data_IF_433600996633
#
_entry.id   IF_433600996633
#
_cell.length_a   1.000
_cell.length_b   1.000
_cell.length_c   1.000
_cell.angle_alpha   90.00
_cell.angle_beta   90.00
_cell.angle_gamma   90.00
#
_symmetry.space_group_name_H-M   'P 1'
#
loop_
_entity.id
_entity.type
_entity.pdbx_description
1 polymer ?
#
# COMPACT_ATOMS: atom_id res chain seq x y z
N UNK A 1 -2.30 -10.47 2.62
CA UNK A 1 -3.06 -9.07 2.85
C UNK A 1 -2.15 -8.87 4.50
N UNK A 2 -1.46 -7.65 4.55
CA UNK A 2 -0.55 -7.08 5.59
C UNK A 2 -0.64 -7.48 6.77
N UNK A 3 -2.48 -7.81 7.35
CA UNK A 3 -2.83 -8.27 8.50
C UNK A 3 -1.79 -9.64 8.58
N UNK A 4 -2.49 -10.44 8.14
CA UNK A 4 -1.98 -12.05 8.26
C UNK A 4 -0.17 -11.75 8.45
N UNK A 5 0.44 -11.11 7.49
CA UNK A 5 1.36 -11.07 7.43
C UNK A 5 2.35 -10.67 8.79
N UNK A 6 1.77 -9.71 9.66
CA UNK A 6 2.41 -8.84 10.77
C UNK A 6 3.21 -9.44 11.31
N UNK A 7 2.39 -11.15 12.10
CA UNK A 7 3.02 -11.58 12.76
C UNK A 7 4.72 -12.53 12.23
N UNK A 8 4.66 -12.38 11.31
CA UNK A 8 6.50 -12.91 10.82
C UNK A 8 7.14 -11.73 10.32
N UNK A 9 6.42 -10.31 10.29
CA UNK A 9 6.98 -9.23 10.16
C UNK A 9 7.85 -8.73 11.54
N UNK A 10 7.08 -8.91 12.34
CA UNK A 10 7.09 -8.79 13.89
C UNK A 10 8.45 -9.54 14.24
N UNK A 11 8.27 -11.00 13.90
CA UNK A 11 9.25 -11.66 14.18
C UNK A 11 11.14 -11.56 13.23
N UNK A 12 10.56 -11.28 12.23
CA UNK A 12 11.90 -10.51 11.36
C UNK A 12 12.28 -8.86 11.62
N UNK A 13 11.28 -8.35 11.69
CA UNK A 13 12.32 -6.88 13.13
C UNK A 13 12.54 -6.78 14.16
N UNK A 14 12.01 -7.90 15.13
CA UNK A 14 12.66 -7.80 16.36
C UNK A 14 14.21 -8.94 16.23
N UNK A 15 13.64 -10.49 15.90
CA UNK A 15 14.94 -11.37 15.61
C UNK A 15 16.32 -11.22 14.41
N UNK A 16 15.69 -10.61 13.33
CA UNK A 16 16.63 -10.36 12.22
C UNK A 16 17.83 -8.88 11.82
N UNK A 17 16.63 -8.18 12.25
CA UNK A 17 16.71 -6.64 11.87
C UNK A 17 17.16 -6.02 13.23
N UNK A 18 16.79 -6.61 14.37
CA UNK A 18 17.72 -5.97 16.00
C UNK A 18 16.49 -4.63 16.30
N UNK A 19 15.65 -4.45 15.89
CA UNK A 19 14.22 -3.78 16.68
C UNK A 19 14.01 -4.42 18.22
N UNK A 20 13.83 -2.94 18.88
CA UNK A 20 13.38 -3.69 19.47
C UNK A 20 11.62 -4.03 19.71
N UNK A 21 11.12 -4.43 20.80
CA UNK A 21 10.05 -5.09 20.91
C UNK A 21 8.88 -4.43 21.47
N UNK A 22 8.89 -3.41 21.89
CA UNK A 22 8.22 -1.90 21.98
C UNK A 22 7.92 -1.17 20.83
N UNK A 23 9.10 -0.32 19.95
CA UNK A 23 9.05 0.16 18.59
C UNK A 23 8.09 -0.87 17.81
N UNK A 24 8.20 -2.25 17.57
CA UNK A 24 8.01 -2.87 16.99
C UNK A 24 6.63 -3.20 17.20
N UNK A 25 6.22 -3.42 17.89
CA UNK A 25 4.58 -3.61 18.78
C UNK A 25 4.27 -2.30 18.02
N UNK A 26 4.65 -0.95 18.08
CA UNK A 26 3.83 -0.21 18.38
C UNK A 26 3.99 0.12 16.89
N UNK A 27 4.80 0.44 15.97
CA UNK A 27 5.24 0.51 14.70
C UNK A 27 4.70 -0.11 13.48
N UNK A 28 4.47 -1.58 14.09
CA UNK A 28 3.84 -2.04 12.87
C UNK A 28 2.30 -1.94 12.53
N UNK A 29 1.26 -2.39 14.01
CA UNK A 29 0.09 -1.84 14.34
C UNK A 29 -0.64 -0.64 13.17
N UNK A 30 0.58 0.38 13.10
CA UNK A 30 0.13 1.59 12.87
C UNK A 30 0.02 1.57 11.55
N UNK A 31 1.97 1.05 11.06
CA UNK A 31 2.26 1.10 9.66
C UNK A 31 1.16 0.48 8.83
N UNK A 32 0.98 -0.36 9.38
CA UNK A 32 -0.15 -1.64 8.69
C UNK A 32 -1.65 -0.99 8.05
N UNK A 33 -2.42 0.07 8.58
CA UNK A 33 -3.21 1.14 8.20
C UNK A 33 -2.51 2.42 7.20
N UNK A 34 -1.25 3.19 7.49
CA UNK A 34 -0.82 4.62 7.15
C UNK A 34 -0.09 4.00 6.04
N UNK A 35 1.20 3.14 6.14
CA UNK A 35 1.63 2.78 5.36
C UNK A 35 1.36 1.43 4.60
N UNK A 36 0.87 1.98 3.55
CA UNK A 36 0.14 1.17 2.22
C UNK A 36 0.77 1.73 0.91
N UNK A 37 2.04 1.74 0.68
CA UNK A 37 2.89 2.05 -0.36
C UNK A 37 2.18 1.53 -1.77
N UNK A 38 2.42 0.29 -1.72
CA UNK A 38 2.11 -0.99 -3.13
C UNK A 38 0.45 -0.23 -3.13
N UNK A 39 -0.37 -0.03 -2.50
CA UNK A 39 -1.63 0.29 -2.56
C UNK A 39 -1.82 1.65 -3.10
N UNK A 40 -1.08 2.56 -2.96
CA UNK A 40 -0.89 4.01 -3.60
C UNK A 40 -0.61 3.82 -4.64
N UNK A 41 0.99 2.99 -5.17
CA UNK A 41 1.11 3.19 -6.29
C UNK A 41 0.09 2.46 -7.44
N UNK A 42 -0.83 1.36 -6.75
CA UNK A 42 -1.46 0.44 -7.70
C UNK A 42 -2.90 1.78 -7.76
N UNK A 43 -3.16 2.25 -7.13
CA UNK A 43 -4.48 3.37 -7.22
C UNK A 43 -3.96 4.21 -8.57
N UNK A 44 -2.99 4.65 -8.46
CA UNK A 44 -2.73 6.01 -9.40
C UNK A 44 -2.08 4.50 -10.66
N UNK A 45 -1.60 3.67 -10.71
CA UNK A 45 -1.38 2.86 -12.29
C UNK A 45 -2.76 2.13 -12.37
N UNK A 46 -3.86 1.36 -11.79
CA UNK A 46 -5.12 1.45 -12.00
C UNK A 46 -5.72 2.05 -12.68
N UNK A 47 -5.95 3.34 -12.08
CA UNK A 47 -7.12 3.95 -12.63
C UNK A 47 -6.11 4.78 -14.03
N UNK A 48 -4.84 5.28 -14.28
CA UNK A 48 -4.57 5.65 -15.58
C UNK A 48 -4.81 4.20 -16.79
N UNK A 49 -4.64 3.29 -16.33
CA UNK A 49 -4.50 2.24 -16.69
C UNK A 49 -6.35 1.87 -17.47
N UNK A 50 -7.03 1.79 -16.64
CA UNK A 50 -8.55 1.71 -16.65
C UNK A 50 -8.94 3.38 -17.71
N UNK A 51 -8.62 4.66 -17.25
CA UNK A 51 -8.94 5.31 -18.00
C UNK A 51 -8.15 5.29 -19.81
N UNK A 52 -7.04 5.39 -19.59
CA UNK A 52 -6.47 4.71 -21.39
C UNK A 52 -7.03 3.58 -21.86
N UNK A 53 -7.57 2.24 -21.13
CA UNK A 53 -8.09 1.71 -21.75
C UNK A 53 -9.78 2.10 -22.12
N UNK A 54 -10.45 2.61 -21.66
CA UNK A 54 -11.57 3.64 -21.87
C UNK A 54 -11.72 4.46 -23.10
N UNK A 55 -10.13 4.68 -24.05
CA UNK A 55 -10.40 5.38 -24.66
C UNK A 55 -10.11 6.86 -23.99
N UNK A 56 -9.64 7.34 -22.85
CA UNK A 56 -9.92 8.54 -22.14
C UNK A 56 -8.56 9.26 -22.27
N UNK A 57 -8.35 10.37 -22.35
CA UNK A 57 -6.88 11.32 -22.43
C UNK A 57 -6.52 11.60 -20.90
N UNK A 58 -5.39 10.78 -20.40
CA UNK A 58 -4.87 11.14 -19.04
C UNK A 58 -4.20 11.61 -18.98
N UNK A 59 -3.95 13.51 -18.50
CA UNK A 59 -3.77 14.74 -18.26
C UNK A 59 -2.39 14.57 -16.76
N UNK A 60 -1.68 15.40 -17.31
CA UNK A 60 -0.77 15.83 -15.80
C UNK A 60 -1.29 16.08 -14.78
N UNK A 61 -3.03 16.96 -15.01
CA UNK A 61 -3.68 17.12 -13.64
C UNK A 61 -4.12 16.16 -13.22
N UNK A 62 -4.60 15.54 -14.49
CA UNK A 62 -5.53 14.17 -13.71
C UNK A 62 -4.54 13.05 -12.76
N UNK A 63 -3.29 13.40 -13.32
CA UNK A 63 -1.96 12.18 -12.29
C UNK A 63 -1.94 13.12 -10.86
N UNK A 64 -2.15 14.49 -11.11
CA UNK A 64 -1.62 15.49 -9.47
C UNK A 64 -2.76 14.59 -8.88
N UNK A 65 -4.21 14.83 -9.59
CA UNK A 65 -5.58 14.70 -8.86
C UNK A 65 -5.25 13.00 -8.47
N UNK A 66 -5.21 12.05 -8.97
CA UNK A 66 -5.29 10.95 -8.71
C UNK A 66 -4.24 10.57 -7.61
N UNK A 67 -3.00 11.30 -7.68
CA UNK A 67 -1.89 10.91 -6.91
C UNK A 67 -2.68 11.46 -5.02
N UNK A 68 -3.17 12.70 -5.13
CA UNK A 68 -3.47 12.68 -4.18
C UNK A 68 -4.96 12.29 -3.16
N UNK A 69 -5.46 11.33 -4.34
CA UNK A 69 -6.26 10.84 -3.67
C UNK A 69 -6.40 9.49 -3.69
N UNK A 70 -5.12 9.18 -3.94
CA UNK A 70 -4.04 8.03 -3.92
C UNK A 70 -3.85 7.84 -2.51
N UNK A 71 -2.91 9.09 -2.10
CA UNK A 71 -2.52 8.88 -0.56
C UNK A 71 -3.49 9.09 0.29
N UNK A 72 -4.62 9.88 0.32
CA UNK A 72 -6.08 9.68 1.33
C UNK A 72 -6.42 8.55 1.27
N UNK A 73 -6.41 7.91 -0.18
CA UNK A 73 -7.00 6.50 -0.16
C UNK A 73 -6.10 5.26 0.71
N UNK A 74 -5.08 5.30 0.57
CA UNK A 74 -4.35 4.34 0.53
C UNK A 74 -4.45 4.22 2.34
N UNK A 75 -4.29 5.76 3.54
CA UNK A 75 -3.78 6.16 4.17
C UNK A 75 -5.28 5.55 4.68
N UNK A 76 -6.40 5.43 4.50
CA UNK A 76 -7.76 5.06 4.64
C UNK A 76 -7.96 3.65 4.79
N UNK A 77 -7.44 2.54 3.59
CA UNK A 77 -7.29 1.39 3.27
C UNK A 77 -7.11 0.92 3.95
N UNK A 78 -8.20 -0.04 4.95
CA UNK A 78 -8.17 -1.30 5.99
C UNK A 78 -7.03 -2.32 5.57
N UNK A 79 -6.35 -3.24 6.33
CA UNK A 79 -5.62 -4.15 5.79
C UNK A 79 -6.07 -5.38 6.02
N UNK A 80 -7.50 -5.39 4.95
CA UNK A 80 -8.25 -6.44 4.90
C UNK A 80 -8.13 -7.11 3.43
N UNK A 81 -8.09 -8.03 2.65
CA UNK A 81 -8.34 -8.46 1.47
C UNK A 81 -9.33 -8.03 0.40
N UNK A 82 -8.63 -7.25 -1.03
CA UNK A 82 -9.69 -6.76 -1.40
C UNK A 82 -9.97 -4.97 -1.22
N UNK A 83 -9.65 -4.76 -0.51
CA UNK A 83 -9.85 -3.21 0.29
C UNK A 83 -9.04 -2.36 -0.52
N UNK A 84 -8.06 -2.38 -1.02
CA UNK A 84 -7.18 -1.68 -2.20
C UNK A 84 -7.98 -1.42 -3.27
N UNK A 85 -8.29 -2.63 -3.91
CA UNK A 85 -8.83 -3.04 -5.04
C UNK A 85 -10.50 -2.11 -5.10
N UNK A 86 -11.03 -2.31 -3.89
CA UNK A 86 -12.27 -0.98 -3.46
C UNK A 86 -11.56 0.24 -3.76
N UNK A 87 -11.17 0.49 -3.27
CA UNK A 87 -10.26 2.25 -3.00
C UNK A 87 -9.79 2.52 -4.35
N UNK A 88 -9.64 1.55 -4.93
CA UNK A 88 -8.87 2.31 -6.71
C UNK A 88 -10.13 3.40 -7.17
N UNK A 89 -11.51 2.22 -7.09
CA UNK A 89 -12.92 2.71 -7.75
C UNK A 89 -12.91 4.06 -7.30
N UNK A 90 -12.54 4.65 -5.91
CA UNK A 90 -12.92 6.03 -5.47
C UNK A 90 -11.98 6.70 -6.25
N UNK A 91 -10.28 6.25 -6.15
CA UNK A 91 -9.53 7.21 -6.65
C UNK A 91 -10.12 7.62 -8.04
N UNK A 92 -10.32 6.22 -8.93
CA UNK A 92 -10.58 6.57 -10.46
C UNK A 92 -11.98 7.24 -10.65
N UNK A 93 -13.29 7.70 -10.35
CA UNK A 93 -14.46 7.93 -9.99
C UNK A 93 -14.11 9.66 -9.41
N UNK A 94 -12.72 9.69 -8.83
CA UNK A 94 -12.70 10.88 -8.24
C UNK A 94 -12.26 11.67 -8.60
N UNK A 95 -11.05 11.21 -9.52
CA UNK A 95 -10.27 11.46 -10.60
C UNK A 95 -10.93 12.21 -12.07
N UNK A 96 -12.45 12.37 -12.63
CA UNK A 96 -13.52 12.63 -12.76
C UNK A 96 -13.56 10.99 -14.19
N UNK A 97 -13.04 10.25 -13.92
CA UNK A 97 -13.09 9.10 -14.77
C UNK A 97 -14.26 8.17 -14.54
N UNK A 98 -15.45 7.89 -14.79
CA UNK A 98 -16.80 7.65 -14.45
C UNK A 98 -17.68 7.38 -15.35
N UNK A 99 -17.06 7.23 -16.36
CA UNK A 99 -17.83 6.28 -17.66
C UNK A 99 -18.12 5.15 -17.11
N UNK A 100 -19.39 4.49 -17.95
CA UNK A 100 -19.73 2.95 -17.83
C UNK A 100 -18.55 2.43 -18.53
N UNK A 101 -17.67 2.65 -19.68
CA UNK A 101 -16.49 1.87 -20.02
C UNK A 101 -15.44 1.77 -19.05
N UNK A 102 -15.13 2.89 -18.11
CA UNK A 102 -14.47 2.96 -17.17
C UNK A 102 -14.88 1.76 -15.73
N UNK A 103 -16.19 1.86 -15.32
CA UNK A 103 -16.96 1.05 -14.11
C UNK A 103 -16.63 -0.54 -15.32
N UNK A 104 -17.01 -1.25 -16.61
CA UNK A 104 -16.59 -2.48 -16.73
C UNK A 104 -15.67 -2.66 -16.68
N UNK A 105 -14.35 -1.70 -17.33
CA UNK A 105 -13.20 -2.23 -17.40
C UNK A 105 -12.49 -1.98 -15.69
N UNK A 106 -13.00 -1.13 -14.85
CA UNK A 106 -12.44 -1.98 -13.46
C UNK A 106 -12.93 -3.38 -12.74
N UNK A 107 -14.45 -3.31 -13.50
CA UNK A 107 -14.75 -4.77 -12.86
C UNK A 107 -14.26 -5.84 -13.68
N UNK A 108 -13.60 -5.87 -14.55
CA UNK A 108 -12.33 -6.61 -15.25
C UNK A 108 -11.25 -6.56 -14.54
N UNK A 109 -10.70 -5.69 -14.40
CA UNK A 109 -9.45 -5.41 -13.10
C UNK A 109 -9.46 -6.11 -11.85
N UNK A 110 -10.83 -5.64 -11.42
CA UNK A 110 -11.27 -6.27 -9.93
C UNK A 110 -10.71 -8.11 -9.46
N UNK A 111 -11.49 -8.20 -10.79
CA UNK A 111 -11.49 -10.19 -10.86
C UNK A 111 -10.36 -10.51 -11.38
N UNK A 112 -9.46 -9.50 -11.44
CA UNK A 112 -7.70 -10.27 -12.10
C UNK A 112 -6.97 -9.81 -11.16
N UNK A 113 -6.95 -9.28 -10.58
CA UNK A 113 -6.36 -8.33 -9.68
C UNK A 113 -5.42 -9.15 -8.34
N UNK A 114 -5.73 -10.35 -7.70
CA UNK A 114 -5.34 -11.15 -7.01
C UNK A 114 -4.06 -11.55 -7.18
N UNK A 115 -3.40 -11.41 -8.02
CA UNK A 115 -1.57 -11.75 -8.43
C UNK A 115 -1.07 -10.22 -7.79
N UNK A 116 -1.76 -9.51 -8.43
CA UNK A 116 -1.23 -7.97 -8.34
C UNK A 116 -1.47 -7.53 -6.71
N UNK A 117 -2.47 -7.91 -6.12
CA UNK A 117 -2.44 -7.55 -5.01
C UNK A 117 -1.36 -8.62 -3.77
N UNK A 118 -0.80 -9.63 -4.44
CA UNK A 118 0.53 -10.45 -3.24
C UNK A 118 1.48 -9.65 -3.58
N UNK A 119 1.99 -9.07 -4.93
CA UNK A 119 2.76 -8.14 -4.93
C UNK A 119 3.00 -6.72 -4.36
N UNK A 120 1.72 -5.96 -4.26
CA UNK A 120 1.65 -4.93 -3.40
C UNK A 120 1.70 -5.15 -1.69
N UNK A 121 0.92 -6.68 -1.45
CA UNK A 121 1.04 -6.74 -0.12
C UNK A 121 2.21 -6.42 0.16
N UNK A 122 3.66 -7.26 -0.44
CA UNK A 122 5.02 -7.33 0.02
C UNK A 122 5.56 -6.32 0.07
N UNK A 123 5.10 -4.77 -0.66
CA UNK A 123 5.66 -3.80 -0.62
C UNK A 123 5.32 -3.01 0.67
N UNK A 124 3.69 -2.83 1.29
CA UNK A 124 3.51 -2.69 2.18
C UNK A 124 4.31 -3.50 3.79
N UNK A 125 4.52 -4.87 3.60
CA UNK A 125 5.03 -5.41 4.73
C UNK A 125 6.47 -4.86 5.04
N UNK A 126 7.45 -4.80 3.30
CA UNK A 126 8.90 -4.23 3.46
C UNK A 126 8.54 -2.89 4.53
N UNK A 127 7.64 -2.08 3.64
CA UNK A 127 7.62 -0.66 4.23
C UNK A 127 7.68 -0.27 5.80
N UNK A 128 6.50 -1.56 6.16
CA UNK A 128 6.40 -1.45 7.68
C UNK A 128 8.07 -1.54 8.11
N UNK A 129 8.70 -3.12 7.72
CA UNK A 129 9.75 -3.28 8.55
C UNK A 129 10.89 -2.28 8.44
N UNK A 130 10.95 -1.31 7.18
CA UNK A 130 11.55 -0.12 6.91
C UNK A 130 11.56 0.78 7.59
N UNK A 131 10.42 0.94 8.04
CA UNK A 131 9.84 2.41 9.39
C UNK A 131 10.22 1.62 10.28
N UNK A 132 10.14 0.75 10.92
CA UNK A 132 10.49 0.28 12.21
C UNK A 132 11.72 0.43 12.68
N UNK A 133 12.66 0.13 11.47
CA UNK A 133 13.87 0.01 11.53
C UNK A 133 14.83 1.26 11.68
N UNK A 134 13.97 2.29 11.25
CA UNK A 134 14.30 3.63 10.96
C UNK A 134 13.88 4.27 12.40
N UNK A 135 12.48 3.91 12.43
CA UNK A 135 12.29 4.43 14.58
C UNK A 135 12.88 3.89 15.12
N UNK A 136 13.36 2.59 15.42
CA UNK A 136 13.99 2.16 16.15
C UNK A 136 15.65 2.52 16.37
N UNK A 137 16.51 3.44 15.19
CA UNK A 137 17.58 3.60 15.07
C UNK A 137 17.39 5.28 16.13
N UNK A 138 16.47 6.09 15.20
CA UNK A 138 16.00 6.88 15.54
C UNK A 138 16.28 7.41 17.00
N UNK A 139 15.44 6.48 17.94
CA UNK A 139 14.99 6.11 19.44
C UNK A 139 15.94 5.44 20.18
N UNK A 140 17.30 5.26 19.66
CA UNK A 140 18.50 4.46 19.86
C UNK A 140 18.11 3.19 20.39
N UNK A 141 17.21 2.55 20.21
CA UNK A 141 16.95 1.06 20.66
C UNK A 141 16.57 -0.17 19.12
N UNK A 142 17.94 0.16 18.70
CA UNK A 142 18.44 -0.26 17.32
C UNK A 142 19.67 -1.57 17.95
N UNK A 143 19.80 -2.56 17.84
CA UNK A 143 20.66 -3.61 18.10
C UNK A 143 21.22 -3.97 16.38
N UNK A 144 22.65 -2.89 16.16
CA UNK A 144 23.38 -3.74 15.32
C UNK A 144 24.49 -4.81 15.47
N UNK A 145 24.20 -5.54 16.38
CA UNK A 145 25.16 -7.07 16.18
C UNK A 145 24.25 -8.09 15.86
N UNK A 146 22.81 -8.10 15.97
CA UNK A 146 21.31 -8.60 15.61
C UNK A 146 21.52 -8.33 14.03
N UNK A 147 21.57 -6.90 13.36
CA UNK A 147 21.15 -6.58 12.42
C UNK A 147 22.42 -7.10 11.64
N UNK A 148 23.62 -7.30 11.52
CA UNK A 148 25.15 -7.75 11.23
C UNK A 148 25.24 -9.17 11.30
N UNK A 149 24.57 -10.05 11.97
CA UNK A 149 24.72 -11.45 12.32
C UNK A 149 24.24 -12.29 10.56
#
# INVERSE_FOLDING_TARGET
DVYKRQPLNRETCVKELGCSEEITDFVLPVGMTINMNGTAIMHIIGAAFIATCAGLEVTPMNYLTMTLLAIAASMGTPAIPAAGSVMLYAVLTGAGFNTELCTLIYSLVLAMNKPCEMVLTTLNVVGDAATTVIVSTSEKEFDKEIYNS
#
